data_IF_306530772365
#
_entry.id   IF_306530772365
#
_cell.length_a   1.000
_cell.length_b   1.000
_cell.length_c   1.000
_cell.angle_alpha   90.00
_cell.angle_beta   90.00
_cell.angle_gamma   90.00
#
_symmetry.space_group_name_H-M   'P 1'
#
loop_
_entity.id
_entity.type
_entity.pdbx_description
1 polymer ?
#
# COMPACT_ATOMS: atom_id res chain seq x y z
N UNK A 1 -16.34 -8.92 -10.26
CA UNK A 1 -17.59 -8.82 -9.80
C UNK A 1 -17.92 -7.83 -8.77
N UNK A 2 -18.71 -6.97 -8.96
CA UNK A 2 -18.82 -6.36 -7.96
C UNK A 2 -19.10 -6.75 -6.40
N UNK A 3 -18.54 -6.37 -5.46
CA UNK A 3 -18.59 -6.64 -4.39
C UNK A 3 -18.55 -5.61 -3.27
N UNK A 4 -19.22 -5.96 -1.62
CA UNK A 4 -18.93 -4.82 -0.89
C UNK A 4 -17.94 -4.62 -0.56
N UNK A 5 -17.67 -3.11 -0.16
CA UNK A 5 -16.37 -2.93 0.63
C UNK A 5 -15.79 -3.84 2.00
N UNK A 6 -14.69 -4.21 1.31
CA UNK A 6 -14.04 -5.15 2.23
C UNK A 6 -14.34 -6.84 2.09
N UNK A 7 -14.78 -7.34 1.38
CA UNK A 7 -15.36 -8.25 0.73
C UNK A 7 -14.27 -9.26 0.00
N UNK A 8 -13.68 -8.07 -1.55
CA UNK A 8 -12.57 -8.67 -2.30
C UNK A 8 -11.33 -8.70 -1.64
N UNK A 9 -10.35 -9.90 -1.73
CA UNK A 9 -9.34 -10.44 -0.77
C UNK A 9 -8.52 -10.51 -1.78
N UNK A 10 -7.14 -9.55 -2.10
CA UNK A 10 -6.44 -9.02 -2.95
C UNK A 10 -5.30 -9.85 -2.36
N UNK A 11 -4.27 -10.56 -2.54
CA UNK A 11 -3.12 -10.98 -2.47
C UNK A 11 -2.37 -10.58 -2.65
N UNK A 12 -1.30 -9.42 -1.92
CA UNK A 12 0.26 -9.20 -2.75
C UNK A 12 1.19 -9.37 -2.43
N UNK A 13 1.72 -10.10 -3.43
CA UNK A 13 3.69 -10.66 -3.53
C UNK A 13 4.52 -9.84 -3.47
N UNK A 14 5.70 -9.53 -2.80
CA UNK A 14 6.72 -9.27 -3.72
C UNK A 14 7.78 -10.10 -3.09
N UNK A 15 8.21 -10.38 -4.38
CA UNK A 15 9.30 -11.42 -4.73
C UNK A 15 10.92 -10.48 -5.27
N UNK A 16 11.47 -11.10 -5.06
CA UNK A 16 13.09 -10.33 -4.94
C UNK A 16 14.11 -11.80 -5.54
N UNK A 17 14.18 -11.98 -6.73
CA UNK A 17 15.28 -12.50 -7.13
C UNK A 17 16.49 -12.07 -6.73
N UNK A 18 17.73 -13.45 -6.74
CA UNK A 18 19.41 -13.13 -6.92
C UNK A 18 19.47 -11.88 -7.52
N UNK A 19 18.90 -11.51 -8.60
CA UNK A 19 19.08 -10.93 -9.37
C UNK A 19 19.03 -8.96 -9.08
N UNK A 20 18.18 -9.17 -8.01
CA UNK A 20 17.79 -7.60 -7.32
C UNK A 20 16.28 -7.37 -8.25
N UNK A 21 15.75 -8.04 -9.15
CA UNK A 21 14.44 -7.68 -9.97
C UNK A 21 13.35 -8.28 -8.94
N UNK A 22 12.50 -7.12 -8.93
CA UNK A 22 11.51 -7.26 -8.22
C UNK A 22 9.87 -7.15 -8.92
N UNK A 23 9.46 -8.65 -8.31
CA UNK A 23 8.40 -9.44 -9.32
C UNK A 23 7.26 -8.77 -8.13
N UNK A 24 6.27 -8.02 -8.57
CA UNK A 24 5.14 -7.96 -7.73
C UNK A 24 3.97 -7.92 -8.29
N UNK A 25 3.27 -9.01 -7.89
CA UNK A 25 2.01 -9.71 -8.00
C UNK A 25 0.65 -9.34 -7.34
N UNK A 26 -0.24 -9.24 -8.15
CA UNK A 26 -1.46 -9.01 -7.33
C UNK A 26 -2.60 -10.25 -7.62
N UNK A 27 -3.08 -10.75 -6.63
CA UNK A 27 -4.31 -12.20 -7.22
C UNK A 27 -5.31 -12.11 -6.46
N UNK A 28 -6.56 -11.95 -6.89
CA UNK A 28 -7.84 -12.42 -6.21
C UNK A 28 -7.96 -13.51 -5.73
N UNK A 29 -8.35 -13.58 -4.93
CA UNK A 29 -7.92 -15.09 -3.99
C UNK A 29 -9.52 -15.80 -4.63
N UNK A 30 -10.58 -15.08 -4.98
CA UNK A 30 -11.79 -15.88 -5.26
C UNK A 30 -11.90 -15.85 -6.65
N UNK A 31 -11.65 -15.21 -7.46
CA UNK A 31 -11.35 -15.66 -8.53
C UNK A 31 -10.26 -16.28 -9.57
N UNK A 32 -9.33 -16.06 -8.70
CA UNK A 32 -7.74 -16.56 -9.11
C UNK A 32 -7.16 -15.67 -9.95
N UNK A 33 -7.76 -14.88 -10.43
CA UNK A 33 -7.16 -13.78 -11.16
C UNK A 33 -5.80 -12.66 -10.87
N UNK A 34 -5.12 -13.30 -11.55
CA UNK A 34 -3.72 -12.03 -11.09
C UNK A 34 -3.32 -11.47 -11.98
N UNK A 35 -2.57 -10.24 -11.67
CA UNK A 35 -1.55 -9.63 -12.58
C UNK A 35 -0.11 -9.50 -11.81
N UNK A 36 1.17 -9.41 -12.91
CA UNK A 36 1.95 -8.93 -12.08
C UNK A 36 2.93 -7.77 -13.19
N UNK A 37 3.83 -7.40 -12.46
CA UNK A 37 4.79 -6.42 -12.51
C UNK A 37 5.71 -6.82 -12.62
N UNK A 38 7.02 -6.65 -13.46
CA UNK A 38 8.35 -6.89 -13.15
C UNK A 38 8.87 -5.44 -13.16
N UNK A 39 9.71 -5.27 -11.64
CA UNK A 39 10.36 -4.16 -11.93
C UNK A 39 12.54 -4.55 -11.68
N UNK A 40 12.41 -4.41 -12.65
CA UNK A 40 13.59 -4.56 -12.85
C UNK A 40 15.16 -3.16 -12.23
N UNK A 41 16.39 -4.05 -11.53
CA UNK A 41 17.10 -3.10 -10.64
C UNK A 41 17.87 -2.98 -11.14
N UNK A 42 18.29 -2.40 -12.27
CA UNK A 42 19.14 -1.38 -12.79
C UNK A 42 20.52 -1.26 -11.70
N UNK A 43 21.59 -2.04 -11.92
CA UNK A 43 23.03 -1.59 -11.08
C UNK A 43 23.67 -0.22 -11.25
N UNK A 44 23.63 0.40 -10.05
CA UNK A 44 23.94 1.86 -9.70
C UNK A 44 22.70 2.42 -9.67
N UNK A 45 21.10 2.31 -9.99
CA UNK A 45 20.28 2.83 -9.81
C UNK A 45 19.99 4.02 -8.91
N UNK A 46 20.78 3.39 -7.85
CA UNK A 46 20.84 4.44 -6.38
C UNK A 46 22.10 4.33 -6.05
N UNK A 47 23.29 5.76 -6.20
CA UNK A 47 24.43 5.60 -5.18
C UNK A 47 24.33 5.70 -3.68
N UNK A 48 24.99 4.88 -3.12
CA UNK A 48 25.48 5.38 -1.78
C UNK A 48 25.43 6.33 -1.14
N UNK A 49 25.45 7.67 -1.61
CA UNK A 49 25.24 8.88 -0.96
C UNK A 49 23.80 9.22 -1.36
N UNK A 50 23.12 8.73 -2.39
CA UNK A 50 21.66 9.19 -2.74
C UNK A 50 21.09 8.34 -1.38
N UNK A 51 21.35 7.06 -0.96
CA UNK A 51 20.36 6.66 -0.14
C UNK A 51 20.57 7.27 1.20
N UNK A 52 21.74 7.72 1.52
CA UNK A 52 22.02 8.16 2.59
C UNK A 52 21.71 9.24 2.82
N UNK A 53 21.33 9.99 1.86
CA UNK A 53 20.44 11.39 1.85
C UNK A 53 19.19 10.79 2.17
N UNK A 54 18.78 10.37 1.27
CA UNK A 54 17.37 9.69 1.27
C UNK A 54 17.13 8.80 2.73
N UNK A 55 17.58 8.50 3.51
CA UNK A 55 17.73 8.19 5.13
C UNK A 55 17.80 9.34 5.93
N UNK A 56 18.61 10.48 5.62
CA UNK A 56 18.31 11.79 6.46
C UNK A 56 17.15 12.45 6.26
N UNK A 57 17.16 12.58 4.79
CA UNK A 57 15.49 13.53 4.63
C UNK A 57 13.84 12.60 5.16
N UNK A 58 14.58 11.36 5.58
CA UNK A 58 13.55 10.64 6.36
C UNK A 58 13.85 11.03 8.00
N UNK A 59 14.65 10.84 8.33
CA UNK A 59 14.67 11.28 9.49
C UNK A 59 14.33 12.92 9.97
N UNK A 60 14.48 13.69 9.10
CA UNK A 60 14.24 14.88 9.21
C UNK A 60 12.58 15.58 9.46
N UNK A 61 11.87 14.51 8.65
CA UNK A 61 10.92 15.25 8.56
C UNK A 61 9.97 13.62 9.13
N UNK A 62 10.60 13.35 9.70
CA UNK A 62 9.40 12.18 10.88
C UNK A 62 8.64 12.62 11.17
N UNK A 63 8.65 13.64 11.88
CA UNK A 63 7.35 14.31 13.10
C UNK A 63 6.54 14.87 11.83
N UNK A 64 6.39 15.65 11.04
CA UNK A 64 5.37 15.64 10.08
C UNK A 64 5.27 14.69 9.40
N UNK A 65 5.72 13.52 9.17
CA UNK A 65 5.23 12.70 8.69
C UNK A 65 3.91 12.06 9.18
N UNK A 66 4.39 11.69 10.69
CA UNK A 66 3.46 11.37 11.96
C UNK A 66 2.86 11.70 12.02
N UNK A 67 2.67 13.74 11.85
CA UNK A 67 1.34 14.33 12.19
C UNK A 67 0.23 14.14 10.32
N UNK A 68 0.80 14.15 9.51
CA UNK A 68 0.37 13.49 8.22
C UNK A 68 -0.69 12.30 8.47
N UNK A 69 0.18 11.29 9.06
CA UNK A 69 0.01 9.99 9.36
C UNK A 69 -1.51 9.54 10.23
N UNK A 70 -1.24 10.57 11.19
CA UNK A 70 -2.31 11.23 12.23
C UNK A 70 -3.15 11.43 11.63
N UNK A 71 -3.38 12.55 11.07
CA UNK A 71 -4.44 13.27 10.14
C UNK A 71 -5.22 12.37 8.98
N UNK A 72 -4.70 11.62 8.37
CA UNK A 72 -4.96 10.70 7.44
C UNK A 72 -5.67 9.78 7.89
N UNK A 73 -5.39 9.11 9.34
CA UNK A 73 -5.87 7.90 10.18
C UNK A 73 -7.36 8.77 10.58
N UNK A 74 -7.52 9.69 11.30
CA UNK A 74 -8.06 10.23 11.56
C UNK A 74 -9.50 10.14 10.70
N UNK A 75 -9.06 10.79 9.54
CA UNK A 75 -10.15 11.14 8.73
C UNK A 75 -10.69 9.77 7.86
N UNK A 76 -9.54 8.40 7.51
CA UNK A 76 -10.07 7.39 7.22
C UNK A 76 -11.13 6.49 8.33
N UNK A 77 -10.81 7.06 9.85
CA UNK A 77 -11.72 6.72 10.92
C UNK A 77 -13.06 7.10 10.90
N UNK A 78 -12.98 8.43 10.70
CA UNK A 78 -14.52 8.94 10.02
C UNK A 78 -15.55 8.76 8.82
N UNK A 79 -14.59 8.45 8.00
CA UNK A 79 -15.11 7.69 6.92
C UNK A 79 -15.67 6.82 6.98
N UNK A 80 -14.97 5.66 7.55
CA UNK A 80 -15.48 4.13 8.17
C UNK A 80 -16.59 4.39 8.83
N UNK A 81 -16.72 4.89 9.56
CA UNK A 81 -17.82 5.43 10.89
C UNK A 81 -19.05 6.38 10.10
N UNK A 82 -18.86 6.99 9.28
CA UNK A 82 -19.88 7.64 8.44
C UNK A 82 -20.96 6.17 7.68
N UNK A 83 -19.64 5.39 6.54
CA UNK A 83 -20.29 4.37 6.16
C UNK A 83 -20.67 3.46 6.79
N UNK A 84 -20.04 2.99 8.24
CA UNK A 84 -21.15 1.96 9.18
C UNK A 84 -22.00 2.51 9.98
N UNK A 85 -22.25 3.93 9.73
CA UNK A 85 -23.61 4.20 10.33
C UNK A 85 -25.05 4.48 9.26
N UNK A 86 -24.33 4.41 7.82
CA UNK A 86 -25.51 4.63 6.74
C UNK A 86 -25.80 2.93 6.29
N UNK A 87 -24.44 2.06 6.50
CA UNK A 87 -25.32 0.69 6.71
C UNK A 87 -26.02 0.23 7.40
N UNK A 88 -26.12 0.91 9.02
CA UNK A 88 -27.09 0.27 9.97
C UNK A 88 -28.33 0.96 10.14
N UNK A 89 -28.47 2.02 9.10
CA UNK A 89 -30.21 2.46 8.99
C UNK A 89 -30.55 2.37 7.67
N UNK A 90 -29.35 1.89 6.65
CA UNK A 90 -29.70 1.33 5.33
C UNK A 90 -30.61 0.01 5.37
N UNK A 91 -30.32 -1.25 6.57
CA UNK A 91 -30.22 -2.47 6.38
C UNK A 91 -31.88 -2.61 7.55
N UNK A 92 -32.54 -3.13 6.84
CA UNK A 92 -34.37 -3.09 7.41
C UNK A 92 -34.50 -3.82 8.02
#
# INVERSE_FOLDING_TARGET
PPAPRGVPKIEVTFDIDANGILNVTAQDTSTGRHSKITITNDKGRLSKNEIDRMVKEAEHFKADDEKQKERINAKNALESYCFTMKQTIDDP
#
